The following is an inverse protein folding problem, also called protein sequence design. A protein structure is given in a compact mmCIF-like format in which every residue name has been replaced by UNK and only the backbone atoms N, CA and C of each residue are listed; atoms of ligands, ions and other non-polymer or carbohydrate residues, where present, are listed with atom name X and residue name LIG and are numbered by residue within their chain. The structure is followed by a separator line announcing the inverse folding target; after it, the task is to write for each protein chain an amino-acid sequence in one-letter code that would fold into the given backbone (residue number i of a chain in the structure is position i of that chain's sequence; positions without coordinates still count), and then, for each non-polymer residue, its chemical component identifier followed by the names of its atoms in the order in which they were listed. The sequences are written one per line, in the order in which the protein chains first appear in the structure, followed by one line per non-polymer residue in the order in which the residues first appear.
data_IF_049716145264
#
_entry.id   IF_049716145264
#
_cell.length_a   1.000
_cell.length_b   1.000
_cell.length_c   1.000
_cell.angle_alpha   90.00
_cell.angle_beta   90.00
_cell.angle_gamma   90.00
#
_symmetry.space_group_name_H-M   'P 1'
#
loop_
_entity.id
_entity.type
_entity.pdbx_description
1 polymer ?
#
# COMPACT_ATOMS: atom_id res chain seq x y z
N UNK A 1 -5.99 -27.86 13.21
CA UNK A 1 -6.44 -27.34 11.96
C UNK A 1 -6.86 -28.53 11.42
N UNK A 2 -7.76 -28.79 10.48
CA UNK A 2 -8.29 -29.89 9.71
C UNK A 2 -7.62 -30.53 8.70
N UNK A 3 -6.96 -31.49 8.01
CA UNK A 3 -5.94 -31.51 6.94
C UNK A 3 -6.81 -31.31 5.48
N UNK A 4 -6.27 -30.45 4.50
CA UNK A 4 -6.69 -30.35 2.97
C UNK A 4 -8.01 -29.25 3.40
N UNK A 5 -8.29 -28.39 4.38
CA UNK A 5 -9.19 -27.64 4.41
C UNK A 5 -8.05 -25.99 4.54
N UNK A 6 -8.61 -25.06 3.85
CA UNK A 6 -8.37 -23.58 4.13
C UNK A 6 -8.80 -22.92 5.29
N UNK A 7 -8.04 -22.06 6.28
CA UNK A 7 -8.83 -21.09 6.59
C UNK A 7 -8.10 -19.81 6.57
N UNK A 8 -9.03 -18.87 6.48
CA UNK A 8 -8.58 -17.09 5.83
C UNK A 8 -9.10 -16.63 7.08
N UNK A 9 -8.30 -15.77 7.89
CA UNK A 9 -9.02 -14.58 8.96
C UNK A 9 -8.02 -13.35 8.69
N UNK A 10 -7.91 -12.52 9.68
CA UNK A 10 -7.48 -10.98 9.51
C UNK A 10 -6.52 -11.40 10.72
N UNK A 11 -5.43 -10.85 11.01
CA UNK A 11 -4.45 -10.38 11.84
C UNK A 11 -4.07 -9.39 12.14
N UNK A 12 -4.68 -8.97 13.73
CA UNK A 12 -4.74 -7.92 14.10
C UNK A 12 -4.16 -7.89 15.53
N UNK A 13 -2.64 -7.78 15.74
CA UNK A 13 -1.88 -7.29 16.60
C UNK A 13 -2.03 -6.46 17.67
N UNK A 14 -2.67 -4.87 17.47
CA UNK A 14 -2.66 -4.09 17.79
C UNK A 14 -4.04 -3.38 18.06
N UNK A 15 -4.93 -2.46 18.51
CA UNK A 15 -5.90 -1.93 18.50
C UNK A 15 -6.34 -1.32 17.23
N UNK A 16 -5.22 -0.17 17.29
CA UNK A 16 -4.86 1.05 15.78
C UNK A 16 -4.26 -0.04 14.57
N UNK A 17 -5.04 -0.26 13.45
CA UNK A 17 -5.25 -1.07 12.41
C UNK A 17 -4.87 0.18 11.14
N UNK A 18 -3.50 0.72 10.91
CA UNK A 18 -3.08 1.99 10.28
C UNK A 18 -3.73 3.01 11.17
N UNK A 19 -4.89 3.82 10.11
CA UNK A 19 -5.81 5.33 10.47
C UNK A 19 -7.09 4.62 11.46
N UNK A 20 -7.43 3.52 11.54
CA UNK A 20 -8.76 2.98 12.13
C UNK A 20 -8.41 2.08 13.85
N UNK A 21 -8.68 3.26 14.67
CA UNK A 21 -8.45 2.07 15.81
C UNK A 21 -10.13 1.97 16.57
N UNK A 22 -9.65 0.04 17.02
CA UNK A 22 -10.20 -0.82 17.38
C UNK A 22 -10.53 -0.53 18.92
N UNK A 23 -11.01 -0.64 19.79
CA UNK A 23 -11.27 -0.91 21.24
C UNK A 23 -10.33 -1.71 21.66
N UNK A 24 -10.39 -2.97 21.25
CA UNK A 24 -9.82 -4.22 21.32
C UNK A 24 -9.20 -4.98 19.98
N UNK A 25 -8.43 -5.84 20.16
CA UNK A 25 -7.62 -6.96 19.14
C UNK A 25 -8.38 -8.43 19.44
N UNK A 26 -9.34 -9.17 18.46
CA UNK A 26 -9.29 -10.24 18.68
C UNK A 26 -8.81 -11.29 19.20
N UNK A 27 -9.57 -12.39 20.26
CA UNK A 27 -8.64 -13.69 20.84
C UNK A 27 -6.91 -13.74 19.72
N UNK A 28 -6.07 -13.82 20.40
CA UNK A 28 -5.30 -14.71 19.78
C UNK A 28 -4.97 -13.81 18.82
N UNK A 29 -5.10 -12.23 18.73
CA UNK A 29 -4.41 -11.42 17.15
C UNK A 29 -5.14 -11.61 16.29
N UNK A 30 -6.30 -12.81 15.99
CA UNK A 30 -6.88 -13.61 14.86
C UNK A 30 -8.44 -14.07 14.83
N UNK A 31 -8.50 -12.95 13.31
CA UNK A 31 -10.53 -13.45 13.58
C UNK A 31 -10.78 -13.90 12.35
N UNK A 32 -11.57 -15.28 12.36
CA UNK A 32 -11.55 -15.66 11.52
C UNK A 32 -12.58 -15.27 10.32
N UNK A 33 -12.98 -15.53 8.57
CA UNK A 33 -13.54 -14.55 7.68
C UNK A 33 -14.08 -15.70 7.08
N UNK A 34 -13.37 -16.65 6.75
CA UNK A 34 -13.74 -18.02 5.63
C UNK A 34 -12.97 -19.38 6.03
N UNK A 35 -13.39 -20.53 5.52
CA UNK A 35 -13.48 -21.89 6.20
C UNK A 35 -13.69 -22.13 4.78
N UNK A 36 -12.74 -23.17 4.08
CA UNK A 36 -12.90 -23.26 2.39
C UNK A 36 -12.54 -25.15 2.64
N UNK A 37 -12.98 -26.08 3.03
CA UNK A 37 -13.26 -27.50 3.16
C UNK A 37 -12.20 -27.99 1.57
N UNK A 38 -12.23 -27.22 0.68
CA UNK A 38 -11.67 -27.93 -0.40
C UNK A 38 -12.52 -27.59 -1.62
N UNK A 39 -11.73 -27.59 -3.11
CA UNK A 39 -12.99 -26.97 -4.18
C UNK A 39 -13.61 -26.17 -3.85
N UNK A 40 -13.41 -25.13 -3.56
CA UNK A 40 -14.11 -23.78 -3.44
C UNK A 40 -15.74 -24.55 -2.82
N UNK A 41 -15.57 -25.15 -2.06
CA UNK A 41 -16.33 -25.59 -1.07
C UNK A 41 -16.39 -25.12 0.82
N UNK A 42 -17.21 -24.11 0.83
CA UNK A 42 -17.13 -22.63 1.68
C UNK A 42 -18.22 -23.16 3.10
N UNK A 43 -17.45 -23.58 4.24
CA UNK A 43 -18.53 -23.69 5.07
C UNK A 43 -19.45 -22.60 5.29
N UNK A 44 -20.95 -22.87 5.40
CA UNK A 44 -22.23 -21.98 5.69
C UNK A 44 -21.67 -21.15 7.31
N UNK A 45 -21.98 -19.72 7.51
CA UNK A 45 -21.99 -19.18 8.91
C UNK A 45 -22.17 -19.62 9.99
N UNK A 46 -23.26 -20.41 10.58
CA UNK A 46 -23.32 -21.09 11.35
C UNK A 46 -21.98 -22.33 11.81
N UNK A 47 -21.54 -23.17 10.63
CA UNK A 47 -20.64 -23.98 11.15
C UNK A 47 -18.99 -23.71 10.80
N UNK A 48 -18.62 -22.19 10.24
CA UNK A 48 -17.82 -21.60 10.41
C UNK A 48 -17.40 -21.33 11.95
N UNK A 49 -18.92 -20.80 12.56
CA UNK A 49 -18.93 -19.96 13.97
C UNK A 49 -17.99 -21.19 15.18
N UNK A 50 -19.09 -22.11 14.57
CA UNK A 50 -18.23 -24.09 15.70
C UNK A 50 -17.18 -24.24 15.00
N UNK A 51 -16.76 -24.06 14.35
CA UNK A 51 -15.56 -24.38 13.80
C UNK A 51 -13.85 -23.15 14.37
N UNK A 52 -14.59 -21.85 14.70
CA UNK A 52 -13.81 -20.77 14.94
C UNK A 52 -13.99 -21.34 16.49
N UNK A 53 -15.14 -21.21 17.19
CA UNK A 53 -15.14 -21.57 18.68
C UNK A 53 -14.17 -23.50 18.85
N UNK A 54 -14.28 -24.15 18.08
CA UNK A 54 -13.40 -25.59 18.61
C UNK A 54 -11.60 -25.37 18.19
N UNK A 55 -11.30 -23.79 17.55
CA UNK A 55 -10.51 -22.97 17.35
C UNK A 55 -10.04 -22.97 18.75
N UNK A 56 -10.68 -22.06 19.46
CA UNK A 56 -10.06 -21.10 20.44
C UNK A 56 -10.08 -19.34 19.43
N UNK A 57 -10.63 -19.17 17.83
CA UNK A 57 -10.60 -18.29 17.85
C UNK A 57 -12.22 -17.31 17.88
N UNK A 58 -12.18 -16.24 17.21
CA UNK A 58 -13.29 -15.14 17.04
C UNK A 58 -13.38 -15.55 15.64
N UNK A 59 -14.80 -15.05 15.41
CA UNK A 59 -15.68 -15.01 14.09
C UNK A 59 -16.03 -13.83 13.47
N UNK A 60 -15.47 -13.03 12.48
CA UNK A 60 -16.56 -12.20 11.92
C UNK A 60 -17.98 -12.34 12.10
N UNK A 61 -18.97 -11.16 12.47
CA UNK A 61 -20.02 -11.48 12.41
C UNK A 61 -20.83 -11.63 10.66
N UNK A 62 -22.10 -12.20 10.78
CA UNK A 62 -23.02 -12.03 9.82
C UNK A 62 -24.18 -10.93 10.07
N UNK A 63 -24.09 -10.34 9.28
CA UNK A 63 -24.67 -8.34 9.55
C UNK A 63 -26.00 -8.72 8.98
N UNK A 64 -26.09 -9.83 7.69
CA UNK A 64 -27.49 -9.72 6.93
C UNK A 64 -27.63 -11.02 6.12
N UNK A 65 -28.41 -11.41 5.96
CA UNK A 65 -29.06 -12.45 4.87
C UNK A 65 -29.90 -12.44 4.15
N UNK A 66 -29.70 -12.32 2.71
CA UNK A 66 -30.75 -11.98 1.81
C UNK A 66 -30.19 -10.85 0.64
N UNK A 67 -31.23 -10.26 0.19
CA UNK A 67 -30.47 -9.52 -0.96
C UNK A 67 -31.13 -8.12 -0.67
N UNK A 68 -30.06 -7.14 -0.72
CA UNK A 68 -29.98 -6.18 -0.38
C UNK A 68 -30.40 -4.95 -1.64
N UNK A 69 -31.49 -4.32 -1.12
CA UNK A 69 -32.54 -3.79 -2.40
C UNK A 69 -32.18 -2.47 -2.53
N UNK A 70 -31.51 -2.00 -1.46
CA UNK A 70 -31.46 0.06 -1.63
C UNK A 70 -29.95 0.39 -0.92
N UNK A 71 -29.70 1.38 -2.00
CA UNK A 71 -28.51 2.10 -1.10
C UNK A 71 -28.40 2.28 0.20
N UNK A 72 -29.78 2.33 1.13
CA UNK A 72 -29.52 2.62 2.38
C UNK A 72 -29.34 1.65 3.17
N UNK A 73 -30.29 0.70 3.11
CA UNK A 73 -30.02 -0.57 3.65
C UNK A 73 -28.36 -0.68 3.51
N UNK A 74 -27.85 -0.68 2.23
CA UNK A 74 -26.24 -0.72 2.24
C UNK A 74 -25.72 -0.14 3.50
N UNK A 75 -26.13 1.68 3.26
CA UNK A 75 -25.58 2.49 3.96
C UNK A 75 -26.01 2.16 5.53
N UNK A 76 -26.77 1.25 6.03
CA UNK A 76 -27.41 0.76 7.23
C UNK A 76 -26.23 -0.50 8.10
N UNK A 77 -25.69 -1.34 7.04
CA UNK A 77 -24.65 -2.28 7.26
C UNK A 77 -23.51 -1.46 7.55
N UNK A 78 -23.13 0.04 6.72
CA UNK A 78 -21.88 0.57 7.11
C UNK A 78 -21.72 1.15 8.25
N UNK A 79 -22.72 1.46 8.86
CA UNK A 79 -22.95 2.56 10.07
C UNK A 79 -23.22 1.52 11.33
N UNK A 80 -23.13 0.45 11.33
CA UNK A 80 -22.81 -0.46 12.14
C UNK A 80 -21.26 -0.61 12.80
N UNK A 81 -21.08 -0.53 13.97
CA UNK A 81 -20.11 -0.73 14.68
C UNK A 81 -19.36 -1.95 14.47
N UNK A 82 -18.14 -1.79 14.65
CA UNK A 82 -17.15 -3.21 14.35
C UNK A 82 -17.07 -4.18 15.65
N UNK A 83 -17.19 -5.39 15.15
CA UNK A 83 -17.11 -6.03 16.54
C UNK A 83 -15.85 -6.32 17.89
N UNK A 84 -15.33 -5.70 16.91
CA UNK A 84 -13.77 -5.10 17.67
C UNK A 84 -13.62 -3.55 18.28
N UNK A 85 -15.09 -2.57 18.50
CA UNK A 85 -15.45 -2.41 19.43
C UNK A 85 -14.63 -0.35 18.44
N UNK A 86 -14.95 0.78 19.17
CA UNK A 86 -14.60 1.73 18.50
C UNK A 86 -14.85 2.80 17.09
N UNK A 87 -14.90 2.26 16.58
CA UNK A 87 -15.26 2.59 15.32
C UNK A 87 -16.30 1.86 14.30
N UNK A 88 -16.87 2.18 12.86
CA UNK A 88 -17.51 2.30 12.08
C UNK A 88 -17.00 0.48 11.60
N UNK A 89 -17.51 -0.31 11.22
CA UNK A 89 -16.98 -0.97 10.12
C UNK A 89 -16.46 -0.28 8.94
N UNK A 90 -15.02 -0.95 8.60
CA UNK A 90 -14.53 -0.39 7.00
C UNK A 90 -15.01 -0.46 5.65
N UNK A 91 -16.02 -1.96 6.07
CA UNK A 91 -16.66 -2.41 5.04
C UNK A 91 -17.26 -3.66 5.00
N UNK A 92 -18.30 -3.82 4.24
CA UNK A 92 -18.78 -5.24 3.54
C UNK A 92 -18.61 -6.26 3.06
N UNK A 93 -18.46 -7.75 3.20
CA UNK A 93 -18.00 -8.76 2.03
C UNK A 93 -19.92 -9.18 2.17
N UNK A 94 -19.89 -9.36 0.55
CA UNK A 94 -20.90 -10.19 0.22
C UNK A 94 -20.81 -11.51 -0.31
N UNK A 95 -21.23 -12.73 0.00
CA UNK A 95 -20.96 -13.58 -0.42
C UNK A 95 -21.56 -14.71 -0.80
N UNK A 96 -21.58 -15.07 -2.49
CA UNK A 96 -22.73 -16.28 -2.50
C UNK A 96 -22.37 -17.12 -2.63
N UNK A 97 -21.57 -18.44 -2.21
CA UNK A 97 -21.18 -19.91 -2.86
C UNK A 97 -21.86 -20.65 -3.33
N UNK A 98 -23.00 -20.27 -4.06
CA UNK A 98 -23.89 -20.83 -4.63
C UNK A 98 -23.56 -20.41 -6.56
N UNK A 99 -23.03 -19.35 -6.02
CA UNK A 99 -22.64 -18.78 -7.71
C UNK A 99 -21.03 -18.55 -8.08
N UNK A 100 -20.52 -19.06 -9.12
CA UNK A 100 -18.98 -18.89 -9.71
C UNK A 100 -18.67 -17.81 -10.78
N UNK A 101 -17.70 -17.16 -10.83
CA UNK A 101 -17.50 -16.53 -11.75
C UNK A 101 -16.67 -17.09 -13.30
N UNK A 102 -16.76 -17.04 -14.24
CA UNK A 102 -15.93 -17.73 -15.03
C UNK A 102 -14.60 -18.60 -14.95
N UNK A 103 -13.89 -17.99 -14.42
CA UNK A 103 -12.69 -18.54 -13.37
C UNK A 103 -12.84 -19.91 -12.55
N UNK A 104 -14.42 -19.56 -12.59
CA UNK A 104 -14.69 -21.38 -11.05
C UNK A 104 -14.50 -20.50 -9.72
N UNK A 105 -13.80 -19.65 -9.51
CA UNK A 105 -14.30 -19.09 -8.17
C UNK A 105 -15.39 -18.43 -7.50
N UNK A 106 -15.80 -18.78 -5.76
CA UNK A 106 -17.23 -18.32 -5.82
C UNK A 106 -17.07 -16.69 -5.89
N UNK A 107 -18.41 -16.36 -6.01
CA UNK A 107 -18.48 -15.04 -5.73
C UNK A 107 -18.25 -14.34 -4.69
N UNK A 108 -17.35 -13.39 -4.77
CA UNK A 108 -17.72 -12.84 -4.03
C UNK A 108 -17.15 -11.24 -4.24
N UNK A 109 -18.31 -10.13 -3.29
CA UNK A 109 -17.92 -8.74 -3.71
C UNK A 109 -17.79 -8.05 -2.41
N UNK A 110 -16.59 -7.09 -2.26
CA UNK A 110 -16.52 -6.28 -1.29
C UNK A 110 -16.84 -4.96 -1.16
N UNK A 111 -17.45 -4.01 -0.41
CA UNK A 111 -17.61 -2.89 -0.64
C UNK A 111 -17.22 -2.32 0.80
N UNK A 112 -16.20 -0.69 0.33
CA UNK A 112 -15.27 -0.32 1.49
C UNK A 112 -15.92 1.07 1.32
N UNK A 113 -16.47 1.79 2.65
CA UNK A 113 -16.85 2.91 3.01
C UNK A 113 -16.37 4.08 2.10
N UNK A 114 -16.38 4.90 1.75
CA UNK A 114 -16.33 5.84 1.30
C UNK A 114 -15.37 7.27 2.63
N UNK A 115 -15.62 7.15 3.56
CA UNK A 115 -14.81 7.47 4.80
C UNK A 115 -13.60 6.72 4.72
N UNK A 116 -13.28 5.83 4.99
CA UNK A 116 -12.49 4.79 4.65
C UNK A 116 -11.24 4.68 3.59
N UNK A 117 -11.97 4.94 1.99
CA UNK A 117 -10.77 5.43 0.71
C UNK A 117 -10.57 6.51 1.33
N UNK A 118 -10.92 7.09 2.01
CA UNK A 118 -10.32 8.73 1.60
C UNK A 118 -9.24 8.36 2.90
N UNK A 119 -9.68 8.18 3.63
CA UNK A 119 -8.18 8.03 5.17
C UNK A 119 -7.08 7.27 4.34
N UNK A 120 -7.04 5.88 3.62
CA UNK A 120 -6.62 5.04 3.25
C UNK A 120 -5.88 6.03 1.93
N UNK A 121 -6.67 6.69 0.90
CA UNK A 121 -5.87 7.74 0.04
C UNK A 121 -4.55 8.45 0.72
N UNK A 122 -5.36 8.95 1.90
CA UNK A 122 -4.37 10.38 2.47
C UNK A 122 -2.77 9.34 2.88
N UNK A 123 -3.22 8.42 4.05
CA UNK A 123 -2.05 7.79 4.35
C UNK A 123 -1.46 6.90 3.41
N UNK A 124 -2.05 6.49 2.03
CA UNK A 124 -1.25 5.58 1.20
C UNK A 124 -0.62 6.87 0.11
N UNK A 125 -0.82 8.14 0.82
CA UNK A 125 -0.50 9.54 0.09
C UNK A 125 1.05 9.51 0.57
N UNK A 126 0.65 9.46 1.91
CA UNK A 126 1.89 9.78 2.80
C UNK A 126 3.06 8.87 2.72
N UNK A 127 2.76 7.37 2.83
CA UNK A 127 3.68 6.13 2.63
C UNK A 127 4.14 5.83 1.21
N UNK A 128 3.56 6.68 -0.09
CA UNK A 128 4.17 6.68 -1.61
C UNK A 128 3.74 8.29 -1.92
N UNK A 129 4.51 8.90 -1.42
CA UNK A 129 4.65 10.22 -1.98
C UNK A 129 4.88 10.31 -4.12
N UNK A 130 4.18 10.67 -4.91
CA UNK A 130 4.20 11.02 -6.23
C UNK A 130 5.55 11.44 -6.74
N UNK A 131 5.72 11.49 -8.16
CA UNK A 131 7.21 12.16 -8.32
C UNK A 131 7.26 13.66 -8.21
N UNK A 132 6.34 14.43 -7.98
CA UNK A 132 6.17 15.83 -7.21
C UNK A 132 6.57 15.86 -5.92
N UNK A 133 6.12 14.96 -5.07
CA UNK A 133 6.32 15.16 -3.86
C UNK A 133 8.04 15.02 -2.88
N UNK A 134 9.07 13.94 -4.18
CA UNK A 134 10.34 14.43 -3.76
C UNK A 134 10.86 15.29 -3.74
N UNK A 135 10.18 15.86 -4.96
CA UNK A 135 11.21 18.12 -4.98
C UNK A 135 10.58 18.25 -3.86
N UNK A 136 9.10 18.77 -3.75
CA UNK A 136 8.91 19.14 -2.77
C UNK A 136 8.85 19.15 -0.80
N UNK A 137 9.51 17.33 -0.64
CA UNK A 137 9.88 16.72 0.59
C UNK A 137 11.47 17.88 0.50
N UNK A 138 12.12 17.49 -0.49
CA UNK A 138 13.80 17.97 -0.76
C UNK A 138 13.65 19.36 -0.29
N UNK A 139 12.91 20.21 -0.69
CA UNK A 139 12.79 21.59 -0.49
C UNK A 139 12.76 21.94 0.34
N UNK A 140 11.36 21.12 1.29
CA UNK A 140 10.57 21.46 2.33
C UNK A 140 12.04 21.22 3.65
N UNK A 141 13.04 20.20 3.31
CA UNK A 141 14.02 19.77 4.38
C UNK A 141 15.10 20.86 4.24
N UNK A 142 15.50 21.90 3.60
CA UNK A 142 16.15 22.67 2.76
C UNK A 142 16.00 24.13 3.29
N UNK A 143 14.42 24.66 3.25
CA UNK A 143 14.35 25.84 3.46
C UNK A 143 13.63 26.13 5.24
N UNK A 144 14.65 26.23 5.59
CA UNK A 144 15.18 26.40 6.79
C UNK A 144 15.60 27.77 7.47
N UNK A 145 14.97 28.50 8.73
CA UNK A 145 15.60 29.60 8.76
C UNK A 145 17.31 29.57 9.11
N UNK A 146 17.61 29.05 9.72
CA UNK A 146 19.24 28.55 10.62
C UNK A 146 19.80 28.56 9.19
N UNK A 147 19.36 28.50 8.09
CA UNK A 147 19.98 28.62 6.64
C UNK A 147 19.88 29.93 5.87
N UNK A 148 19.03 30.92 6.20
CA UNK A 148 19.03 31.95 6.02
C UNK A 148 19.70 32.54 6.91
N UNK A 149 19.46 32.51 8.24
CA UNK A 149 20.89 32.98 9.14
C UNK A 149 22.32 33.15 8.78
N UNK A 150 22.74 31.73 8.28
CA UNK A 150 23.55 31.54 8.25
C UNK A 150 24.45 32.43 6.50
N UNK A 151 23.34 32.75 5.67
CA UNK A 151 23.65 33.78 4.64
C UNK A 151 23.61 34.68 4.78
N UNK A 152 22.82 35.37 5.99
CA UNK A 152 22.82 36.77 6.69
C UNK A 152 24.45 36.79 7.37
N UNK A 153 24.59 36.01 8.16
CA UNK A 153 26.50 35.98 9.06
C UNK A 153 27.33 36.12 7.64
N UNK A 154 27.26 35.09 7.16
CA UNK A 154 28.55 35.16 5.58
C UNK A 154 28.90 36.59 4.95
N UNK A 155 27.52 36.43 4.92
CA UNK A 155 27.71 37.95 4.07
C UNK A 155 27.96 39.62 4.73
N UNK A 156 27.34 39.43 6.38
CA UNK A 156 28.05 40.32 7.40
C UNK A 156 29.50 40.14 7.99
N UNK A 157 30.00 39.26 7.80
CA UNK A 157 31.46 39.19 7.92
C UNK A 157 32.74 39.39 7.10
N UNK A 158 32.15 38.93 5.01
CA UNK A 158 32.57 39.45 3.66
C UNK A 158 32.14 41.40 3.65
N UNK A 159 31.48 41.64 4.93
CA UNK A 159 30.96 43.59 4.48
C UNK A 159 30.44 43.65 3.28
N UNK A 160 29.93 42.56 2.93
CA UNK A 160 28.67 42.72 1.66
C UNK A 160 27.50 43.07 2.08
N UNK A 161 26.69 43.36 3.29
CA UNK A 161 25.82 43.44 3.38
C UNK A 161 25.58 45.08 3.80
N UNK A 162 24.18 45.78 3.13
CA UNK A 162 24.33 47.17 3.16
C UNK A 162 22.97 47.17 4.42
N UNK A 163 22.45 46.06 5.09
CA UNK A 163 21.31 46.24 5.74
C UNK A 163 20.11 47.20 5.19
N UNK A 164 19.60 46.86 3.96
CA UNK A 164 18.60 47.05 3.19
C UNK A 164 18.06 46.28 2.16
N UNK A 165 17.09 46.35 1.56
CA UNK A 165 16.31 45.68 0.54
C UNK A 165 17.05 45.45 -0.65
N UNK A 166 18.54 45.89 -0.78
CA UNK A 166 19.05 45.28 -2.21
C UNK A 166 19.87 43.81 -1.77
N UNK A 167 19.95 43.98 -0.28
CA UNK A 167 20.54 42.94 0.13
C UNK A 167 19.97 41.56 -0.33
N UNK A 168 19.05 41.44 -0.54
CA UNK A 168 17.74 39.99 -0.41
C UNK A 168 18.36 39.79 -1.94
N UNK A 169 18.91 40.24 -3.08
CA UNK A 169 18.97 39.43 -4.07
C UNK A 169 20.85 37.83 -3.52
N UNK A 170 22.07 39.00 -3.30
CA UNK A 170 22.93 38.47 -2.65
C UNK A 170 22.59 37.51 -1.86
N UNK A 171 21.51 37.65 -0.92
CA UNK A 171 20.98 36.08 0.40
C UNK A 171 20.93 35.07 -0.76
N UNK A 172 20.16 35.70 -1.66
CA UNK A 172 19.57 33.92 -2.32
C UNK A 172 20.37 33.76 -3.36
N UNK A 173 21.43 34.26 -3.54
CA UNK A 173 22.24 33.83 -4.30
C UNK A 173 23.53 33.10 -3.07
N UNK A 174 23.54 33.37 -1.78
CA UNK A 174 24.34 33.22 -1.31
C UNK A 174 23.43 31.38 -0.59
N UNK A 175 22.27 31.82 -0.51
CA UNK A 175 21.86 30.83 0.29
C UNK A 175 21.68 29.26 -0.79
N UNK A 176 21.49 29.89 -1.97
CA UNK A 176 22.06 28.88 -3.21
C UNK A 176 23.31 28.44 -2.98
N UNK A 177 24.28 29.23 -3.00
CA UNK A 177 25.81 28.65 -3.24
C UNK A 177 25.74 27.28 -1.85
N UNK A 178 25.60 28.10 -0.43
CA UNK A 178 25.64 27.07 0.67
C UNK A 178 25.03 25.77 0.32
N UNK A 179 23.65 26.08 -0.38
CA UNK A 179 23.11 24.93 -0.21
C UNK A 179 23.40 23.56 -1.03
N UNK A 180 23.70 24.32 -1.93
CA UNK A 180 24.75 23.44 -3.20
C UNK A 180 25.86 22.77 -2.86
N UNK A 181 27.00 23.56 -2.16
CA UNK A 181 28.36 22.96 -1.75
C UNK A 181 28.15 21.96 0.02
N UNK A 182 27.42 21.95 0.70
CA UNK A 182 26.99 21.25 1.92
C UNK A 182 25.85 19.95 1.02
N UNK A 183 24.99 20.36 0.85
CA UNK A 183 23.59 19.38 0.54
C UNK A 183 23.90 18.83 -0.90
N UNK A 184 24.58 19.17 -1.51
CA UNK A 184 24.32 18.76 -2.99
C UNK A 184 24.67 17.70 -3.33
N UNK A 185 25.91 16.32 -2.39
CA UNK A 185 25.59 15.63 -2.43
C UNK A 185 24.57 14.69 -1.97
N UNK A 186 23.99 15.32 -1.22
CA UNK A 186 22.94 14.51 0.02
C UNK A 186 21.80 14.82 -0.73
N UNK A 187 21.59 15.44 -1.74
CA UNK A 187 20.08 15.98 -2.61
C UNK A 187 20.63 14.85 -3.83
N UNK A 188 21.41 15.02 -4.72
CA UNK A 188 21.74 13.83 -5.69
C UNK A 188 21.54 12.49 -5.43
N UNK A 189 22.14 12.41 -4.29
CA UNK A 189 21.79 10.49 -3.33
C UNK A 189 20.37 10.48 -3.04
N UNK A 190 19.33 11.18 -2.61
CA UNK A 190 18.41 10.85 -2.23
C UNK A 190 17.47 11.32 -3.78
N UNK A 191 17.49 11.63 -4.55
CA UNK A 191 17.28 11.61 -5.84
C UNK A 191 17.47 10.90 -6.69
N UNK A 192 18.48 10.36 -6.59
CA UNK A 192 19.10 8.62 -7.08
C UNK A 192 18.30 7.90 -6.65
N UNK A 193 18.16 7.69 -5.41
CA UNK A 193 17.60 6.58 -4.71
C UNK A 193 16.14 6.59 -5.47
N UNK A 194 15.68 7.71 -5.43
CA UNK A 194 14.62 7.52 -5.40
C UNK A 194 13.95 6.96 -7.26
N UNK A 195 14.79 7.47 -7.63
CA UNK A 195 14.47 7.63 -9.09
C UNK A 195 14.88 6.06 -9.98
N UNK A 196 15.90 5.43 -8.98
CA UNK A 196 16.23 4.36 -9.44
C UNK A 196 15.16 3.42 -9.21
N UNK A 197 15.06 3.47 -7.94
CA UNK A 197 14.09 2.45 -7.53
C UNK A 197 12.39 2.87 -8.27
N UNK A 198 12.00 3.90 -8.01
CA UNK A 198 10.70 3.93 -8.91
C UNK A 198 10.79 3.61 -10.06
N UNK A 199 11.19 4.27 -10.87
CA UNK A 199 11.43 4.52 -12.24
C UNK A 199 12.22 3.63 -13.09
N UNK A 200 13.55 3.81 -13.01
CA UNK A 200 14.63 4.00 -13.52
C UNK A 200 14.92 2.07 -14.15
N UNK A 201 15.07 1.49 -12.57
CA UNK A 201 15.12 -0.15 -12.64
C UNK A 201 13.79 -0.62 -13.16
N UNK A 202 12.70 -0.18 -12.98
CA UNK A 202 11.93 -0.85 -13.44
C UNK A 202 11.68 -0.40 -15.06
N UNK A 203 12.14 0.20 -15.71
CA UNK A 203 12.12 0.68 -17.20
C UNK A 203 12.92 0.49 -17.71
N UNK A 204 14.04 0.36 -17.23
CA UNK A 204 15.12 -0.96 -17.62
C UNK A 204 14.70 -2.43 -18.03
N UNK A 205 14.35 -2.79 -16.87
CA UNK A 205 13.61 -4.35 -17.16
C UNK A 205 12.54 -4.90 -17.48
N UNK A 206 11.76 -3.16 -17.57
CA UNK A 206 10.63 -3.84 -18.48
C UNK A 206 10.73 -4.79 -19.95
N UNK A 207 10.20 -5.67 -20.34
CA UNK A 207 9.91 -7.00 -21.44
C UNK A 207 11.43 -7.41 -21.53
N UNK A 208 12.43 -7.37 -20.51
CA UNK A 208 13.40 -8.33 -20.25
C UNK A 208 12.94 -9.79 -20.27
N UNK A 209 11.79 -10.14 -19.53
CA UNK A 209 11.52 -11.53 -19.19
C UNK A 209 10.76 -12.05 -20.61
N UNK A 210 9.80 -11.39 -21.47
CA UNK A 210 9.74 -11.95 -22.82
C UNK A 210 10.67 -12.00 -23.88
N UNK A 211 11.43 -11.12 -23.81
CA UNK A 211 12.68 -11.01 -24.66
C UNK A 211 13.76 -12.71 -24.19
N UNK A 212 13.90 -12.70 -22.73
CA UNK A 212 14.71 -13.83 -22.77
C UNK A 212 13.81 -14.93 -22.91
N UNK A 213 12.05 -14.90 -22.59
CA UNK A 213 11.77 -16.07 -23.34
C UNK A 213 11.69 -16.45 -24.62
N UNK A 214 12.01 -15.66 -25.63
CA UNK A 214 12.43 -15.92 -26.61
C UNK A 214 13.35 -16.44 -27.35
N UNK A 215 14.73 -15.92 -26.65
CA UNK A 215 15.64 -16.35 -26.95
C UNK A 215 15.91 -18.10 -26.76
N UNK A 216 15.67 -18.21 -24.93
CA UNK A 216 15.33 -19.37 -24.35
C UNK A 216 14.51 -20.61 -25.63
N UNK A 217 12.97 -20.05 -26.13
CA UNK A 217 12.51 -21.20 -27.54
C UNK A 217 13.37 -20.95 -28.61
N UNK A 218 14.38 -20.08 -28.99
CA UNK A 218 14.98 -19.96 -30.11
C UNK A 218 16.29 -21.27 -29.93
N UNK A 219 16.80 -21.35 -29.18
CA UNK A 219 17.82 -22.22 -28.50
C UNK A 219 17.33 -23.53 -28.55
N UNK A 220 15.81 -23.81 -28.13
CA UNK A 220 15.26 -25.10 -28.62
C UNK A 220 15.05 -26.02 -29.59
N UNK A 221 15.23 -25.10 -31.16
CA UNK A 221 15.02 -25.30 -32.18
C UNK A 221 16.18 -25.43 -32.71
N UNK A 222 17.52 -24.62 -32.90
CA UNK A 222 18.98 -24.90 -32.45
C UNK A 222 19.27 -25.96 -32.27
N UNK A 223 19.12 -26.37 -31.37
CA UNK A 223 19.46 -27.55 -30.50
C UNK A 223 18.74 -29.02 -31.78
N UNK A 224 17.94 -28.96 -32.32
CA UNK A 224 17.15 -29.87 -33.24
C UNK A 224 17.72 -29.79 -34.83
N UNK A 225 18.95 -29.22 -35.08
CA UNK A 225 19.25 -29.29 -36.53
C UNK A 225 20.55 -29.93 -36.61
N UNK A 226 21.26 -30.52 -35.34
CA UNK A 226 21.86 -31.71 -35.25
C UNK A 226 21.99 -33.04 -35.17
N UNK A 227 20.66 -33.80 -34.89
CA UNK A 227 20.09 -34.87 -35.46
C UNK A 227 19.57 -35.40 -36.43
N UNK A 228 19.76 -34.24 -37.71
CA UNK A 228 18.63 -35.01 -39.04
C UNK A 228 19.88 -34.96 -39.96
N UNK A 229 20.80 -34.95 -39.83
CA UNK A 229 21.49 -35.29 -41.17
C UNK A 229 22.46 -36.23 -41.43
N UNK A 230 22.38 -37.46 -40.32
CA UNK A 230 22.95 -38.81 -40.86
C UNK A 230 21.86 -39.76 -40.82
N UNK A 231 21.52 -40.14 -41.37
CA UNK A 231 20.75 -41.44 -41.91
C UNK A 231 20.61 -41.84 -43.41
#
# INVERSE_FOLDING_TARGET
LRPGWTYRAECLHKPRHNVICYDRVPRGHVILFDVDGGEEAYLAHNHKLDEAERLGLECVPLLHVGKVDSADELRALLAATSVLGGSKVEGVVAKNYRRFAADGHALMGKHVSEEFKEVHKKDWRLRNPNQLDVLEDIVASLRTPARWSKAVLHLRERGELEDGPRDIGPLLKEVNRDVLEEEGEAVREKLFKWAWKKTISRGITRGLPEWYKERLLERQFDGTLQEQGDR
#
